data_IF_633796562771
#
_entry.id   IF_633796562771
#
_cell.length_a   1.000
_cell.length_b   1.000
_cell.length_c   1.000
_cell.angle_alpha   90.00
_cell.angle_beta   90.00
_cell.angle_gamma   90.00
#
_symmetry.space_group_name_H-M   'P 1'
#
loop_
_entity.id
_entity.type
_entity.pdbx_description
1 polymer ?
#
# COMPACT_ATOMS: atom_id res chain seq x y z
N UNK A 1 15.32 67.87 -27.27
CA UNK A 1 15.38 66.20 -27.61
C UNK A 1 15.31 65.26 -26.99
N UNK A 2 14.33 64.98 -26.21
CA UNK A 2 14.47 63.78 -25.67
C UNK A 2 15.31 62.49 -25.84
N UNK A 3 16.17 61.65 -25.33
CA UNK A 3 16.70 60.54 -25.83
C UNK A 3 15.60 59.39 -26.16
N UNK A 4 15.86 58.65 -27.51
CA UNK A 4 15.19 57.72 -27.47
C UNK A 4 15.91 56.52 -27.39
N UNK A 5 15.08 56.16 -25.83
CA UNK A 5 15.16 54.40 -25.04
C UNK A 5 14.82 53.65 -26.76
N UNK A 6 16.05 52.48 -26.40
CA UNK A 6 15.80 51.24 -27.78
C UNK A 6 15.15 50.57 -26.52
N UNK A 7 13.98 50.03 -26.61
CA UNK A 7 13.33 49.08 -25.88
C UNK A 7 14.27 47.57 -26.41
N UNK A 8 14.96 47.34 -25.56
CA UNK A 8 15.44 46.12 -25.35
C UNK A 8 14.71 44.84 -25.37
N UNK A 9 14.21 44.12 -26.42
CA UNK A 9 13.35 43.01 -25.77
C UNK A 9 13.61 41.94 -25.47
N UNK A 10 13.72 41.39 -24.32
CA UNK A 10 13.99 40.26 -23.53
C UNK A 10 12.84 39.29 -23.91
N UNK A 11 13.52 37.81 -24.68
CA UNK A 11 12.58 37.06 -24.72
C UNK A 11 12.39 36.07 -23.52
N UNK A 12 11.63 35.84 -22.78
CA UNK A 12 11.67 34.78 -21.52
C UNK A 12 11.23 33.49 -22.16
N UNK A 13 12.15 32.28 -21.52
CA UNK A 13 12.11 31.30 -22.26
C UNK A 13 10.91 30.24 -21.12
N UNK A 14 9.87 29.53 -21.74
CA UNK A 14 8.69 28.98 -21.10
C UNK A 14 9.31 27.57 -20.00
N UNK A 15 8.74 27.83 -18.88
CA UNK A 15 9.29 26.95 -17.99
C UNK A 15 8.95 25.41 -18.36
N UNK A 16 9.89 24.17 -18.11
CA UNK A 16 9.68 22.75 -18.37
C UNK A 16 9.01 22.30 -17.44
N UNK A 17 8.21 21.54 -17.75
CA UNK A 17 7.42 21.16 -16.24
C UNK A 17 7.86 19.07 -16.70
N UNK A 18 7.78 18.78 -15.56
CA UNK A 18 8.32 16.97 -15.52
C UNK A 18 7.48 16.05 -14.28
N UNK A 19 7.94 15.14 -14.65
CA UNK A 19 7.19 14.22 -13.54
C UNK A 19 8.49 14.14 -12.39
N UNK A 20 7.72 13.66 -11.21
CA UNK A 20 8.65 14.07 -10.03
C UNK A 20 9.50 12.68 -9.73
N UNK A 21 9.15 11.42 -10.47
CA UNK A 21 10.58 10.78 -11.08
C UNK A 21 11.28 10.74 -12.02
N UNK A 22 11.10 11.91 -12.99
CA UNK A 22 11.49 12.00 -14.29
C UNK A 22 13.11 11.69 -13.96
N UNK A 23 13.96 12.87 -13.04
CA UNK A 23 15.16 12.31 -13.38
C UNK A 23 15.94 11.68 -12.78
N UNK A 24 15.12 10.30 -11.93
CA UNK A 24 15.38 9.18 -11.45
C UNK A 24 15.76 8.17 -12.95
N UNK A 25 14.57 8.52 -13.49
CA UNK A 25 14.32 7.88 -14.76
C UNK A 25 15.23 8.01 -16.06
N UNK A 26 15.53 9.40 -15.66
CA UNK A 26 16.73 9.85 -16.87
C UNK A 26 18.10 9.24 -16.19
N UNK A 27 18.62 9.52 -15.12
CA UNK A 27 19.69 8.42 -14.62
C UNK A 27 19.81 7.00 -15.16
N UNK A 28 19.12 6.50 -14.24
CA UNK A 28 18.92 4.86 -14.54
C UNK A 28 18.51 4.48 -16.12
N UNK A 29 18.19 5.19 -16.70
CA UNK A 29 18.39 4.98 -18.30
C UNK A 29 20.09 5.36 -18.79
N UNK A 30 20.84 5.94 -18.49
CA UNK A 30 21.76 6.24 -18.71
C UNK A 30 22.91 5.03 -18.09
N UNK A 31 22.69 4.47 -17.31
CA UNK A 31 23.81 3.64 -17.00
C UNK A 31 23.47 1.95 -16.61
N UNK A 32 24.42 1.19 -17.18
CA UNK A 32 24.73 -0.14 -17.42
C UNK A 32 24.42 -0.80 -16.20
N UNK A 33 23.77 -2.33 -16.15
CA UNK A 33 24.29 -3.26 -15.54
C UNK A 33 25.55 -3.81 -15.40
N UNK A 34 26.46 -3.43 -14.42
CA UNK A 34 27.40 -3.91 -13.73
C UNK A 34 27.59 -5.73 -13.95
N UNK A 35 28.24 -6.35 -14.72
CA UNK A 35 28.54 -7.83 -15.02
C UNK A 35 29.40 -8.05 -13.58
N UNK A 36 30.10 -7.49 -13.05
CA UNK A 36 31.01 -7.90 -12.16
C UNK A 36 30.50 -7.84 -10.49
N UNK A 37 29.34 -6.82 -10.19
CA UNK A 37 28.89 -6.06 -9.45
C UNK A 37 27.71 -7.61 -8.94
N UNK A 38 27.80 -7.42 -7.80
CA UNK A 38 26.38 -8.34 -7.01
C UNK A 38 25.17 -7.80 -7.65
N UNK A 39 23.61 -7.97 -7.72
CA UNK A 39 22.82 -7.38 -7.25
C UNK A 39 22.32 -6.51 -6.25
N UNK A 40 21.76 -5.22 -6.16
CA UNK A 40 21.97 -4.12 -5.25
C UNK A 40 20.58 -4.57 -4.05
N UNK A 41 19.94 -5.61 -4.31
CA UNK A 41 18.85 -5.76 -2.63
C UNK A 41 19.88 -6.83 -2.21
N UNK A 42 21.45 -7.31 -2.12
CA UNK A 42 21.85 -8.15 -1.59
C UNK A 42 23.26 -7.26 -0.85
N UNK A 43 24.06 -7.43 0.12
CA UNK A 43 25.14 -6.58 0.69
C UNK A 43 26.01 -6.74 -0.21
N UNK A 44 27.46 -5.93 -0.35
CA UNK A 44 28.26 -6.07 -1.07
C UNK A 44 29.32 -6.13 -0.16
N UNK A 45 29.06 -7.69 0.80
CA UNK A 45 30.04 -8.27 1.27
C UNK A 45 30.43 -9.96 1.24
N UNK A 46 31.66 -10.19 0.94
CA UNK A 46 32.25 -11.50 0.57
C UNK A 46 31.21 -12.48 1.52
N UNK A 47 30.84 -12.16 2.49
CA UNK A 47 30.09 -13.28 3.40
C UNK A 47 29.24 -13.38 3.01
N UNK A 48 28.32 -12.14 3.02
CA UNK A 48 26.72 -12.41 2.56
C UNK A 48 26.11 -12.27 1.07
N UNK A 49 27.13 -12.31 -0.12
CA UNK A 49 26.77 -12.71 -0.95
C UNK A 49 26.50 -13.99 -1.26
N UNK A 50 25.17 -13.94 -2.27
CA UNK A 50 24.79 -15.54 -2.25
C UNK A 50 25.97 -16.47 -3.50
N UNK A 51 25.69 -17.51 -3.40
CA UNK A 51 27.13 -18.43 -4.03
C UNK A 51 25.79 -19.28 -4.95
N UNK A 52 24.85 -19.20 -4.60
CA UNK A 52 23.79 -20.40 -5.44
C UNK A 52 22.29 -19.95 -5.38
N UNK A 53 21.48 -20.44 -5.99
CA UNK A 53 20.57 -20.17 -6.22
C UNK A 53 19.53 -20.70 -4.90
N UNK A 54 19.81 -21.49 -4.27
CA UNK A 54 19.23 -21.83 -3.24
C UNK A 54 19.44 -20.78 -2.09
N UNK A 55 20.65 -20.30 -1.78
CA UNK A 55 21.17 -19.21 -1.00
C UNK A 55 20.36 -17.83 -1.53
N UNK A 56 20.37 -17.79 -2.52
CA UNK A 56 20.05 -16.74 -2.99
C UNK A 56 18.10 -16.59 -2.56
N UNK A 57 17.43 -17.91 -2.26
CA UNK A 57 16.28 -17.72 -2.26
C UNK A 57 16.12 -17.60 -0.73
N UNK A 58 17.29 -18.33 -0.11
CA UNK A 58 17.04 -18.51 1.28
C UNK A 58 17.13 -17.12 2.19
N UNK A 59 18.08 -16.82 1.70
CA UNK A 59 18.48 -15.02 1.89
C UNK A 59 17.40 -13.99 1.59
N UNK A 60 16.45 -14.14 0.52
CA UNK A 60 15.43 -13.05 0.00
C UNK A 60 14.31 -13.30 1.23
N UNK A 61 14.20 -14.93 1.26
CA UNK A 61 12.69 -15.86 1.78
C UNK A 61 13.09 -15.15 3.63
N UNK A 62 14.18 -15.15 3.91
CA UNK A 62 14.49 -14.77 5.62
C UNK A 62 14.37 -12.95 5.55
N UNK A 63 15.12 -12.25 4.64
CA UNK A 63 14.21 -10.65 4.78
C UNK A 63 13.14 -10.53 4.73
N UNK A 64 12.04 -11.64 4.04
CA UNK A 64 10.89 -11.11 3.90
C UNK A 64 10.10 -11.63 5.13
N UNK A 65 10.37 -12.64 6.19
CA UNK A 65 10.43 -13.10 7.00
C UNK A 65 10.43 -12.17 8.06
N UNK A 66 11.79 -11.97 8.20
CA UNK A 66 11.94 -10.68 9.03
C UNK A 66 11.24 -9.26 9.05
N UNK A 67 10.78 -9.20 8.00
CA UNK A 67 9.99 -8.03 7.62
C UNK A 67 8.43 -8.28 8.14
N UNK A 68 8.23 -9.29 8.24
CA UNK A 68 6.51 -9.99 8.70
C UNK A 68 6.81 -9.93 9.91
N UNK A 69 7.20 -10.71 10.62
CA UNK A 69 7.64 -10.26 11.84
C UNK A 69 7.87 -8.87 12.58
N UNK A 70 8.34 -8.07 11.80
CA UNK A 70 8.68 -6.65 12.45
C UNK A 70 6.98 -6.47 12.22
N UNK A 71 6.43 -6.32 10.72
CA UNK A 71 5.20 -5.60 10.77
C UNK A 71 4.14 -6.55 12.01
N UNK A 72 4.15 -7.67 12.18
CA UNK A 72 3.37 -8.38 13.53
C UNK A 72 3.61 -7.20 14.12
N UNK A 73 4.57 -7.13 15.05
CA UNK A 73 4.45 -6.58 16.39
C UNK A 73 4.08 -5.16 16.19
N UNK A 74 4.55 -4.41 14.88
CA UNK A 74 4.02 -3.09 14.47
C UNK A 74 2.39 -3.14 14.73
N UNK A 75 1.81 -4.07 14.14
CA UNK A 75 0.18 -3.71 14.11
C UNK A 75 -0.43 -4.48 15.44
N UNK A 76 0.76 -5.27 16.64
CA UNK A 76 0.32 -6.07 17.41
C UNK A 76 0.29 -4.57 18.77
N UNK A 77 1.43 -3.97 18.90
CA UNK A 77 1.59 -2.69 19.35
C UNK A 77 1.68 -1.55 18.95
N UNK A 78 0.72 -1.36 18.00
CA UNK A 78 0.54 0.38 17.46
C UNK A 78 0.99 1.30 18.14
N UNK A 79 0.49 1.44 18.96
CA UNK A 79 0.79 2.38 20.30
C UNK A 79 2.29 2.73 20.96
N UNK A 80 3.20 2.21 20.18
CA UNK A 80 4.64 2.48 20.61
C UNK A 80 4.81 2.90 18.85
N UNK A 81 4.20 3.00 17.91
CA UNK A 81 4.34 3.48 16.97
C UNK A 81 4.00 4.97 16.29
N UNK A 82 2.93 5.31 17.24
CA UNK A 82 2.29 6.45 16.88
C UNK A 82 2.72 7.79 17.00
N UNK A 83 4.18 7.79 17.14
CA UNK A 83 4.61 9.23 17.24
C UNK A 83 5.37 9.54 15.48
N UNK A 84 4.94 10.48 14.98
CA UNK A 84 5.56 10.91 13.58
C UNK A 84 5.98 12.15 14.27
N UNK A 85 7.16 12.17 12.86
CA UNK A 85 8.16 13.22 12.74
C UNK A 85 8.32 13.65 11.21
N UNK A 86 7.31 12.42 10.68
CA UNK A 86 7.93 13.39 8.98
C UNK A 86 6.64 14.49 8.21
N UNK A 87 7.46 15.59 8.00
CA UNK A 87 6.72 16.44 7.01
C UNK A 87 7.48 16.49 5.92
N UNK A 88 6.45 15.75 4.78
CA UNK A 88 4.67 15.46 5.19
C UNK A 88 4.82 14.50 5.91
N UNK A 89 3.33 13.85 6.39
CA UNK A 89 2.90 12.71 7.32
C UNK A 89 3.15 11.56 6.14
N UNK A 90 3.96 10.38 6.37
CA UNK A 90 4.18 9.16 5.29
C UNK A 90 2.89 8.28 6.08
N UNK A 91 1.55 8.30 5.19
CA UNK A 91 0.37 7.47 5.68
C UNK A 91 0.71 5.70 5.66
N UNK A 92 2.23 5.65 4.71
CA UNK A 92 2.38 3.94 4.28
C UNK A 92 3.10 3.94 5.20
N UNK A 93 4.28 4.60 6.60
CA UNK A 93 4.73 3.67 7.19
C UNK A 93 4.22 3.96 8.49
N UNK A 94 2.76 4.17 8.84
CA UNK A 94 1.71 4.17 10.40
C UNK A 94 1.67 2.80 10.04
N UNK A 95 0.98 2.04 11.37
CA UNK A 95 0.28 1.10 11.83
C UNK A 95 -0.69 1.20 11.19
N UNK A 96 -1.36 0.16 10.55
CA UNK A 96 -2.74 -0.29 10.00
C UNK A 96 -3.76 -0.68 10.99
N UNK A 97 -4.45 0.52 11.45
CA UNK A 97 -5.71 0.42 12.21
C UNK A 97 -6.90 -0.71 11.68
N UNK A 98 -6.64 -2.01 11.74
CA UNK A 98 -8.11 -2.43 11.04
C UNK A 98 -8.77 -2.35 12.47
N UNK A 99 -9.75 -1.79 13.01
CA UNK A 99 -10.56 -1.73 14.29
C UNK A 99 -11.67 -1.78 14.04
N UNK A 100 -12.51 -2.83 14.27
CA UNK A 100 -14.01 -2.40 13.73
C UNK A 100 -14.39 -1.40 14.79
N UNK A 101 -14.98 -0.19 13.91
CA UNK A 101 -15.60 1.06 14.48
C UNK A 101 -16.57 0.77 14.82
N UNK A 102 -17.64 -0.07 14.54
CA UNK A 102 -18.52 0.08 15.25
C UNK A 102 -19.05 -1.47 15.98
N UNK A 103 -19.56 -2.13 16.71
CA UNK A 103 -20.00 -3.24 17.49
C UNK A 103 -21.60 -3.32 17.66
N UNK A 104 -22.42 -2.47 16.94
CA UNK A 104 -23.37 -2.21 16.50
C UNK A 104 -23.83 -3.60 15.25
N UNK A 105 -24.63 -4.21 15.53
CA UNK A 105 -25.29 -5.14 14.63
C UNK A 105 -25.93 -3.69 13.43
N UNK A 106 -25.54 -3.70 12.42
CA UNK A 106 -25.77 -2.42 11.65
C UNK A 106 -25.14 -3.02 10.00
N UNK A 107 -25.63 -2.22 9.10
CA UNK A 107 -25.15 -2.76 7.55
C UNK A 107 -23.77 -2.33 7.48
N UNK A 108 -23.57 -0.92 7.97
CA UNK A 108 -22.79 -0.55 7.91
C UNK A 108 -21.10 -0.95 8.69
N UNK A 109 -21.71 -1.93 9.71
CA UNK A 109 -20.84 -2.90 10.52
C UNK A 109 -20.38 -4.10 9.67
N UNK A 110 -21.65 -3.85 8.73
CA UNK A 110 -21.19 -5.44 7.68
C UNK A 110 -20.40 -5.14 6.21
N UNK A 111 -20.86 -3.62 6.21
CA UNK A 111 -19.65 -3.78 4.83
C UNK A 111 -18.38 -3.17 5.43
N UNK A 112 -17.63 -2.98 6.15
CA UNK A 112 -16.94 -2.69 7.08
C UNK A 112 -15.89 -4.17 7.57
N UNK A 113 -16.57 -5.14 7.42
CA UNK A 113 -16.40 -6.68 7.78
C UNK A 113 -15.92 -7.47 6.54
N UNK A 114 -17.08 -6.72 5.76
CA UNK A 114 -16.40 -7.11 4.07
C UNK A 114 -15.09 -6.86 3.53
N UNK A 115 -14.71 -4.96 3.98
CA UNK A 115 -13.83 -4.74 3.90
C UNK A 115 -12.68 -5.14 4.10
N UNK A 116 -12.78 -5.94 5.89
CA UNK A 116 -11.80 -6.46 6.34
C UNK A 116 -11.80 -7.57 5.84
N UNK A 117 -12.12 -8.14 5.10
CA UNK A 117 -12.47 -9.46 4.71
C UNK A 117 -12.35 -10.83 5.83
N UNK A 118 -13.13 -10.49 6.51
CA UNK A 118 -13.76 -10.98 7.49
C UNK A 118 -14.91 -12.39 7.67
N UNK A 119 -14.50 -12.80 7.02
CA UNK A 119 -15.20 -13.93 6.33
C UNK A 119 -16.27 -14.67 6.82
N UNK A 120 -16.10 -15.32 8.28
CA UNK A 120 -16.99 -15.79 9.29
C UNK A 120 -17.58 -15.03 9.70
N UNK A 121 -16.89 -13.82 10.32
CA UNK A 121 -17.65 -12.51 10.74
C UNK A 121 -19.00 -12.31 10.07
N UNK A 122 -18.14 -11.43 8.79
CA UNK A 122 -19.31 -11.28 7.85
C UNK A 122 -20.65 -12.06 7.41
N UNK A 123 -20.47 -13.52 7.42
CA UNK A 123 -21.58 -14.09 6.85
C UNK A 123 -22.86 -14.12 8.62
N UNK A 124 -21.85 -14.39 9.83
CA UNK A 124 -22.20 -14.61 11.09
C UNK A 124 -23.44 -12.83 11.59
N UNK A 125 -22.79 -11.81 10.70
CA UNK A 125 -23.33 -10.53 11.31
C UNK A 125 -24.75 -10.92 10.30
N UNK A 126 -24.29 -11.21 8.61
CA UNK A 126 -25.83 -11.42 7.73
C UNK A 126 -26.87 -12.00 8.28
N UNK A 127 -26.36 -13.20 8.86
CA UNK A 127 -27.47 -13.94 9.48
C UNK A 127 -28.18 -13.60 10.77
N UNK A 128 -27.64 -12.50 11.53
CA UNK A 128 -28.18 -11.31 12.38
C UNK A 128 -29.05 -10.65 11.87
N UNK A 129 -28.37 -9.63 11.17
CA UNK A 129 -29.48 -9.02 10.04
C UNK A 129 -30.81 -9.48 9.37
N UNK A 130 -30.30 -10.69 8.74
CA UNK A 130 -31.45 -11.41 8.12
C UNK A 130 -32.52 -11.60 8.91
N UNK A 131 -32.28 -12.56 10.58
CA UNK A 131 -33.49 -12.02 11.47
C UNK A 131 -33.91 -11.21 12.28
N UNK A 132 -33.00 -10.18 12.28
CA UNK A 132 -33.81 -8.89 12.82
C UNK A 132 -34.71 -8.53 11.68
N UNK A 133 -34.62 -8.88 10.34
CA UNK A 133 -35.61 -8.68 9.58
C UNK A 133 -34.97 -7.14 9.12
N UNK A 134 -34.20 -6.73 8.87
CA UNK A 134 -33.03 -5.38 8.02
C UNK A 134 -33.03 -5.73 6.84
N UNK A 135 -34.14 -5.15 6.32
CA UNK A 135 -33.32 -4.78 4.59
C UNK A 135 -32.39 -4.94 4.42
N UNK A 136 -31.46 -5.52 3.86
CA UNK A 136 -30.31 -5.65 3.47
C UNK A 136 -29.74 -5.15 1.71
N UNK A 137 -29.35 -4.34 2.10
CA UNK A 137 -29.41 -3.81 0.13
C UNK A 137 -28.36 -4.56 -0.88
N UNK A 138 -28.80 -5.31 -2.26
CA UNK A 138 -28.63 -6.23 -3.28
C UNK A 138 -26.99 -5.99 -3.51
N UNK A 139 -26.16 -4.67 -3.47
CA UNK A 139 -25.23 -4.40 -3.55
C UNK A 139 -24.26 -4.76 -2.52
N UNK A 140 -24.79 -5.10 -1.07
CA UNK A 140 -24.25 -5.58 0.14
C UNK A 140 -23.80 -7.31 -0.22
N UNK A 141 -24.87 -7.64 -0.61
CA UNK A 141 -25.17 -9.17 -0.68
C UNK A 141 -24.15 -9.78 -1.91
N UNK A 142 -24.32 -8.36 -2.64
CA UNK A 142 -23.18 -8.94 -3.74
C UNK A 142 -21.99 -9.10 -3.68
N UNK A 143 -21.38 -7.98 -2.62
CA UNK A 143 -20.02 -7.79 -2.02
C UNK A 143 -20.35 -8.94 -0.77
N UNK A 144 -20.56 -9.31 -0.46
CA UNK A 144 -20.37 -10.94 0.40
C UNK A 144 -20.21 -11.66 -0.35
N UNK A 145 -20.92 -12.30 -1.41
CA UNK A 145 -20.94 -13.33 -2.12
C UNK A 145 -19.46 -13.30 -2.96
N UNK A 146 -19.33 -12.12 -3.80
CA UNK A 146 -18.25 -12.18 -4.38
C UNK A 146 -16.43 -12.38 -3.18
N UNK A 147 -16.72 -12.26 -1.84
CA UNK A 147 -15.87 -12.84 -0.65
C UNK A 147 -15.71 -14.19 -0.56
N UNK A 148 -17.04 -14.40 -0.46
CA UNK A 148 -17.50 -15.84 -0.40
C UNK A 148 -16.87 -16.86 -1.47
N UNK A 149 -17.34 -16.70 -2.14
CA UNK A 149 -16.86 -16.61 -4.19
C UNK A 149 -15.22 -16.90 -4.18
N UNK A 150 -14.49 -15.61 -3.83
CA UNK A 150 -13.00 -15.90 -3.73
C UNK A 150 -12.26 -16.56 -3.17
N UNK A 151 -12.59 -16.26 -1.10
CA UNK A 151 -12.13 -17.38 -0.82
C UNK A 151 -12.55 -18.75 -0.02
N UNK A 152 -14.11 -19.19 -0.68
CA UNK A 152 -14.23 -20.70 -0.76
C UNK A 152 -14.16 -20.67 0.68
N UNK A 153 -15.38 -19.78 1.44
CA UNK A 153 -15.94 -19.98 3.00
C UNK A 153 -14.28 -20.15 3.84
N UNK A 154 -13.20 -19.83 3.02
CA UNK A 154 -12.19 -19.53 4.27
C UNK A 154 -11.73 -18.79 4.65
N UNK A 155 -11.11 -18.13 5.72
CA UNK A 155 -10.68 -16.92 6.05
C UNK A 155 -9.14 -16.54 5.91
N UNK A 156 -9.12 -15.44 4.80
CA UNK A 156 -7.86 -14.93 4.40
C UNK A 156 -6.49 -15.11 5.85
N UNK A 157 -5.60 -15.83 5.02
CA UNK A 157 -4.34 -15.71 5.95
C UNK A 157 -3.75 -14.41 6.36
N UNK A 158 -3.51 -13.71 7.62
CA UNK A 158 -3.56 -12.40 7.56
C UNK A 158 -2.11 -12.33 7.51
N UNK A 159 -1.34 -13.29 6.94
CA UNK A 159 0.22 -12.94 6.86
C UNK A 159 0.48 -12.13 5.31
N UNK A 160 -0.44 -12.40 4.44
CA UNK A 160 -0.66 -12.46 2.70
C UNK A 160 -1.17 -11.42 2.45
N UNK A 161 -1.74 -10.18 2.98
CA UNK A 161 -2.46 -8.77 2.74
C UNK A 161 -1.36 -7.81 2.01
N UNK A 162 -0.66 -8.17 0.90
CA UNK A 162 -0.48 -7.36 -0.20
C UNK A 162 -1.45 -6.38 -0.81
N UNK A 163 -2.75 -7.10 -0.63
CA UNK A 163 -3.87 -6.60 -1.85
C UNK A 163 -4.56 -5.27 -0.95
N UNK A 164 -4.26 -5.04 0.24
CA UNK A 164 -4.83 -3.65 0.63
C UNK A 164 -3.67 -2.16 0.10
N UNK A 165 -2.93 -2.55 -0.82
CA UNK A 165 -1.74 -1.68 -1.11
C UNK A 165 -2.17 -1.21 -2.56
N UNK A 166 -3.19 -1.75 -3.67
CA UNK A 166 -3.47 -1.38 -4.65
C UNK A 166 -4.86 -0.73 -4.55
N UNK A 167 -5.75 -0.72 -3.73
CA UNK A 167 -6.74 -0.08 -3.36
C UNK A 167 -6.98 1.68 -3.05
N UNK A 168 -6.25 1.66 -1.84
CA UNK A 168 -5.94 2.97 -1.33
C UNK A 168 -5.36 3.92 -2.61
N UNK A 169 -4.73 3.07 -3.02
CA UNK A 169 -3.67 4.34 -4.26
C UNK A 169 -4.75 4.71 -5.42
N UNK A 170 -6.04 4.32 -6.03
CA UNK A 170 -6.95 3.93 -6.25
C UNK A 170 -8.05 5.68 -6.45
N UNK A 171 -8.24 5.24 -5.04
CA UNK A 171 -8.73 6.62 -4.36
C UNK A 171 -8.09 7.91 -3.76
N UNK A 172 -7.47 8.15 -4.07
CA UNK A 172 -6.29 8.82 -3.81
C UNK A 172 -5.75 9.88 -4.70
N UNK A 173 -6.37 10.03 -6.07
CA UNK A 173 -5.97 10.55 -7.28
C UNK A 173 -7.06 11.48 -8.05
N UNK A 174 -7.95 11.53 -7.01
CA UNK A 174 -8.73 12.63 -7.57
C UNK A 174 -8.69 14.39 -6.78
N UNK A 175 -8.27 15.03 -7.53
CA UNK A 175 -8.22 16.71 -7.44
C UNK A 175 -8.48 17.26 -8.49
N UNK A 176 -8.92 17.91 -8.78
CA UNK A 176 -8.85 18.75 -10.11
C UNK A 176 -8.21 19.70 -10.24
#
# INVERSE_FOLDING_TARGET
>A
KSPILKEETIFLPRKKIWDKTAVLQALALTVNRDITAVPYTFQDDPYLIPRNSSEHNFFSASKTSGQNAAKFVINTHPELFEKDYAEPHIQSLMPKRLVLQLEEVSEVALKNLIQLRKVKESVNMYDQLLQAGTSIPLETSNNLLDLLCFYGDREPDQENDSSLEKQVNKDGWFFE
#
